data_IF_331253065901
#
_entry.id   IF_331253065901
#
_cell.length_a   1.000
_cell.length_b   1.000
_cell.length_c   1.000
_cell.angle_alpha   90.00
_cell.angle_beta   90.00
_cell.angle_gamma   90.00
#
_symmetry.space_group_name_H-M   'P 1'
#
loop_
_entity.id
_entity.type
_entity.pdbx_description
1 polymer ?
#
# COMPACT_ATOMS: atom_id res chain seq x y z
N UNK A 1 10.96 -16.61 -12.74
CA UNK A 1 11.72 -15.86 -11.12
C UNK A 1 11.11 -17.09 -10.29
N UNK A 2 11.85 -18.03 -9.86
CA UNK A 2 12.06 -18.85 -8.81
C UNK A 2 12.43 -18.60 -7.53
N UNK A 3 13.01 -17.63 -7.51
CA UNK A 3 13.99 -17.00 -6.57
C UNK A 3 13.62 -15.53 -5.64
N UNK A 4 12.80 -15.38 -4.94
CA UNK A 4 12.67 -14.05 -4.44
C UNK A 4 13.08 -13.47 -2.91
N UNK A 5 13.44 -12.44 -2.69
CA UNK A 5 13.46 -11.70 -1.29
C UNK A 5 13.13 -10.93 -1.03
N UNK A 6 12.69 -10.44 0.12
CA UNK A 6 11.53 -9.97 0.64
C UNK A 6 11.94 -9.71 2.03
N UNK A 7 12.18 -7.99 2.07
CA UNK A 7 12.79 -7.30 2.69
C UNK A 7 11.90 -6.52 4.20
N UNK A 8 11.59 -6.76 5.46
CA UNK A 8 10.99 -6.61 6.61
C UNK A 8 9.78 -7.43 6.49
N UNK A 9 9.63 -7.95 7.85
CA UNK A 9 8.65 -8.91 8.40
C UNK A 9 7.50 -8.33 8.85
N UNK A 10 7.51 -6.93 8.39
CA UNK A 10 5.76 -6.69 9.02
C UNK A 10 4.58 -6.90 7.96
N UNK A 11 3.48 -6.54 8.21
CA UNK A 11 2.18 -6.96 7.35
C UNK A 11 2.19 -7.02 6.18
N UNK A 12 2.92 -5.67 5.24
CA UNK A 12 3.16 -5.45 3.93
C UNK A 12 4.00 -6.73 3.16
N UNK A 13 5.35 -7.01 4.32
CA UNK A 13 6.52 -7.92 3.60
C UNK A 13 5.95 -9.41 3.99
N UNK A 14 5.47 -9.43 5.33
CA UNK A 14 4.35 -11.03 5.05
C UNK A 14 3.48 -11.35 4.09
N UNK A 15 2.78 -10.36 3.88
CA UNK A 15 1.61 -10.18 2.54
C UNK A 15 2.38 -10.40 1.22
N UNK A 16 3.45 -9.81 0.79
CA UNK A 16 4.03 -9.88 -0.48
C UNK A 16 4.98 -11.28 -0.60
N UNK A 17 5.43 -11.91 0.62
CA UNK A 17 5.97 -13.45 0.42
C UNK A 17 4.76 -14.52 0.94
N UNK A 18 3.46 -14.12 1.36
CA UNK A 18 2.58 -14.94 1.17
C UNK A 18 2.29 -15.02 -0.61
N UNK A 19 2.26 -13.67 -1.09
CA UNK A 19 1.94 -13.76 -2.94
C UNK A 19 2.74 -14.47 -3.88
N UNK A 20 3.99 -14.35 -3.37
CA UNK A 20 4.74 -14.98 -4.19
C UNK A 20 5.03 -16.39 -3.83
N UNK A 21 5.24 -16.64 -2.72
CA UNK A 21 4.91 -18.48 -2.52
C UNK A 21 3.75 -19.11 -2.68
N UNK A 22 2.85 -18.15 -2.94
CA UNK A 22 1.46 -18.36 -3.41
C UNK A 22 1.63 -18.79 -5.10
N UNK A 23 2.48 -17.84 -5.52
CA UNK A 23 2.52 -18.12 -7.08
C UNK A 23 3.95 -19.09 -7.27
N UNK A 24 4.31 -19.83 -6.78
CA UNK A 24 5.60 -21.13 -6.66
C UNK A 24 6.98 -20.70 -6.47
N UNK A 25 6.81 -19.47 -6.31
CA UNK A 25 8.29 -18.74 -5.76
C UNK A 25 8.95 -19.08 -4.31
N UNK A 26 10.06 -19.57 -4.36
CA UNK A 26 10.82 -19.93 -3.66
C UNK A 26 10.95 -18.36 -2.57
N UNK A 27 10.58 -17.79 -1.13
CA UNK A 27 10.93 -16.63 -0.64
C UNK A 27 11.83 -17.13 0.67
N UNK A 28 12.70 -15.72 0.65
CA UNK A 28 13.39 -15.51 1.62
C UNK A 28 12.60 -14.31 2.30
N UNK A 29 11.90 -14.41 3.30
CA UNK A 29 11.83 -13.50 4.21
C UNK A 29 12.39 -12.91 5.35
N UNK A 30 13.08 -11.61 5.05
CA UNK A 30 14.22 -10.95 5.46
C UNK A 30 13.51 -9.97 6.97
N UNK A 31 14.22 -9.94 8.03
CA UNK A 31 13.94 -9.44 9.16
C UNK A 31 15.50 -9.11 10.43
N UNK A 32 15.87 -7.53 10.63
CA UNK A 32 16.26 -7.34 11.46
C UNK A 32 16.20 -7.99 12.87
N UNK A 33 15.12 -8.16 12.89
CA UNK A 33 14.05 -8.58 14.43
C UNK A 33 13.91 -10.04 14.17
N UNK A 34 14.40 -11.05 15.33
CA UNK A 34 13.68 -12.29 15.38
C UNK A 34 12.87 -11.79 16.15
N UNK A 35 12.20 -11.73 16.65
CA UNK A 35 10.34 -11.66 17.47
C UNK A 35 9.38 -11.10 16.17
N UNK A 36 10.00 -10.49 14.72
CA UNK A 36 9.40 -10.06 14.02
C UNK A 36 8.85 -10.60 12.94
N UNK A 37 10.33 -11.64 12.77
CA UNK A 37 10.21 -12.84 11.50
C UNK A 37 9.32 -14.58 12.71
N UNK A 38 8.82 -14.18 13.87
CA UNK A 38 8.52 -15.26 14.58
C UNK A 38 7.12 -15.03 14.46
N UNK A 39 6.69 -13.31 14.31
CA UNK A 39 5.33 -13.41 14.52
C UNK A 39 4.84 -13.04 13.18
N UNK A 40 5.11 -12.88 12.00
CA UNK A 40 5.35 -13.00 10.92
C UNK A 40 4.96 -14.72 10.32
N UNK A 41 5.93 -15.41 10.71
CA UNK A 41 4.98 -17.38 10.64
C UNK A 41 4.29 -17.97 11.45
N UNK A 42 3.98 -16.74 12.71
CA UNK A 42 2.88 -17.45 13.64
C UNK A 42 1.21 -16.90 12.66
N UNK A 43 1.50 -15.50 12.26
CA UNK A 43 0.42 -14.76 11.70
C UNK A 43 0.38 -15.34 10.08
N UNK A 44 1.02 -15.81 8.99
CA UNK A 44 0.82 -16.29 8.06
C UNK A 44 0.56 -18.20 8.21
N UNK A 45 1.13 -18.80 9.24
CA UNK A 45 0.02 -19.95 9.87
C UNK A 45 -1.43 -20.16 10.30
N UNK A 46 -1.44 -18.85 10.94
CA UNK A 46 -3.02 -18.68 11.38
C UNK A 46 -3.58 -17.86 10.15
N UNK A 47 -3.34 -17.19 9.41
CA UNK A 47 -3.95 -16.71 7.91
C UNK A 47 -4.30 -18.09 7.10
N UNK A 48 -3.47 -19.01 6.45
CA UNK A 48 -3.17 -20.30 6.39
C UNK A 48 -4.45 -21.31 6.82
N UNK A 49 -4.37 -21.31 8.07
CA UNK A 49 -5.42 -22.06 8.45
C UNK A 49 -6.95 -21.57 8.47
N UNK A 50 -7.07 -20.38 8.77
CA UNK A 50 -8.34 -19.92 8.62
C UNK A 50 -8.66 -20.09 7.30
N UNK A 51 -7.88 -19.61 5.92
CA UNK A 51 -8.80 -20.75 4.43
C UNK A 51 -8.95 -21.90 4.31
N UNK A 52 -8.09 -22.65 5.05
CA UNK A 52 -8.40 -24.13 5.17
C UNK A 52 -9.82 -24.42 5.94
N UNK A 53 -9.80 -23.57 6.91
CA UNK A 53 -11.40 -23.80 7.98
C UNK A 53 -12.69 -22.98 6.48
N UNK A 54 -12.26 -21.99 6.19
CA UNK A 54 -13.58 -21.56 5.36
C UNK A 54 -13.46 -22.42 4.05
N UNK A 55 -12.60 -23.20 4.13
CA UNK A 55 -12.87 -24.17 2.36
C UNK A 55 -12.15 -23.67 0.86
N UNK A 56 -11.05 -22.32 1.80
CA UNK A 56 -10.72 -21.93 0.42
C UNK A 56 -9.67 -22.42 -0.19
N UNK A 57 -8.81 -23.22 0.65
CA UNK A 57 -7.42 -23.78 0.38
C UNK A 57 -7.71 -25.38 1.29
N UNK A 58 -6.96 -25.94 0.50
CA UNK A 58 -6.60 -27.39 1.00
C UNK A 58 -5.01 -27.38 1.98
N UNK A 59 -4.98 -27.94 3.22
CA UNK A 59 -4.03 -28.09 4.44
C UNK A 59 -2.64 -28.89 3.56
N UNK A 60 -2.44 -29.40 2.30
CA UNK A 60 -1.58 -29.77 1.28
C UNK A 60 -1.16 -28.39 0.73
N UNK A 61 -1.79 -27.79 0.23
CA UNK A 61 -1.29 -26.51 -0.76
C UNK A 61 -1.31 -25.69 0.50
N UNK A 62 -1.89 -24.88 1.85
CA UNK A 62 -1.13 -24.97 2.52
C UNK A 62 -0.02 -24.70 3.07
N UNK A 63 0.41 -26.14 3.23
CA UNK A 63 1.97 -26.67 3.81
C UNK A 63 2.46 -26.28 2.79
N UNK A 64 2.57 -27.03 0.93
CA UNK A 64 3.54 -26.06 0.33
C UNK A 64 3.39 -24.66 -0.08
N UNK A 65 2.28 -24.18 0.21
CA UNK A 65 3.22 -22.60 0.09
C UNK A 65 3.89 -22.09 1.36
N UNK A 66 4.02 -22.28 2.60
CA UNK A 66 4.41 -22.52 3.78
C UNK A 66 5.60 -22.66 3.79
N UNK A 67 6.03 -24.14 3.16
CA UNK A 67 7.22 -24.40 3.09
C UNK A 67 7.93 -24.02 1.91
N UNK A 68 8.16 -22.90 1.14
CA UNK A 68 8.48 -22.22 0.34
C UNK A 68 9.11 -20.71 0.75
N UNK A 69 8.77 -20.54 1.86
CA UNK A 69 9.18 -19.25 2.59
C UNK A 69 10.09 -19.93 3.88
N UNK A 70 11.20 -19.10 3.34
CA UNK A 70 12.04 -19.27 4.43
C UNK A 70 12.52 -18.05 5.38
N UNK A 71 13.06 -17.47 6.52
CA UNK A 71 12.62 -16.90 7.20
C UNK A 71 14.12 -16.63 7.70
N UNK A 72 15.16 -15.41 7.53
CA UNK A 72 16.05 -15.31 7.78
C UNK A 72 16.84 -13.83 8.83
N UNK A 73 17.84 -13.48 9.18
CA UNK A 73 18.42 -12.19 10.08
C UNK A 73 19.14 -12.03 9.66
N UNK A 74 19.57 -13.12 7.93
CA UNK A 74 21.19 -12.83 7.50
C UNK A 74 20.34 -12.07 5.98
N UNK A 75 21.04 -11.04 5.43
CA UNK A 75 20.95 -10.09 4.28
C UNK A 75 21.51 -10.79 3.18
N UNK A 76 23.08 -11.77 3.41
CA UNK A 76 24.04 -12.47 2.89
C UNK A 76 23.01 -13.41 1.70
N UNK A 77 21.85 -14.23 2.76
CA UNK A 77 20.91 -15.30 2.05
C UNK A 77 20.24 -14.57 0.70
N UNK A 78 20.38 -13.50 0.22
CA UNK A 78 19.63 -13.07 -1.03
C UNK A 78 20.26 -13.11 -1.95
N UNK A 79 21.65 -13.69 -1.38
CA UNK A 79 22.71 -13.89 -2.42
C UNK A 79 22.09 -14.94 -3.89
N UNK A 80 21.08 -15.67 -4.25
CA UNK A 80 20.50 -16.29 -4.98
C UNK A 80 19.34 -15.90 -5.52
N UNK A 81 18.79 -14.74 -5.20
CA UNK A 81 17.36 -14.00 -5.57
C UNK A 81 17.58 -13.36 -6.45
N UNK A 82 16.98 -13.71 -7.62
CA UNK A 82 16.44 -12.64 -8.89
C UNK A 82 15.68 -11.71 -8.80
N UNK A 83 15.05 -11.37 -7.87
CA UNK A 83 13.96 -10.62 -7.52
C UNK A 83 14.15 -10.06 -5.69
N UNK A 84 14.58 -8.81 -5.48
CA UNK A 84 14.07 -8.65 -3.55
C UNK A 84 13.07 -7.53 -3.88
N UNK A 85 12.42 -7.54 -2.93
CA UNK A 85 11.28 -6.38 -2.45
C UNK A 85 11.78 -6.18 -1.36
N UNK A 86 11.56 -4.89 -1.01
CA UNK A 86 11.75 -4.21 -0.06
C UNK A 86 10.39 -3.65 0.59
N UNK A 87 10.20 -3.73 1.89
CA UNK A 87 8.99 -3.19 2.65
C UNK A 87 9.30 -3.21 4.39
N UNK A 88 10.24 -2.18 4.07
CA UNK A 88 10.35 -1.71 5.70
C UNK A 88 9.78 -0.08 5.70
N UNK A 89 10.24 0.40 7.04
CA UNK A 89 9.79 1.59 7.52
C UNK A 89 10.10 2.74 6.34
N UNK A 90 9.03 3.84 6.14
CA UNK A 90 8.88 4.79 5.36
C UNK A 90 9.60 5.53 5.24
N UNK A 91 11.31 5.51 5.05
CA UNK A 91 12.41 6.77 5.52
C UNK A 91 13.46 6.18 4.27
N UNK A 92 13.48 7.30 3.87
CA UNK A 92 14.32 7.52 2.22
C UNK A 92 15.98 7.28 3.24
N UNK A 93 16.54 7.51 4.00
CA UNK A 93 18.29 7.24 4.04
C UNK A 93 18.46 5.92 4.22
N UNK A 94 16.95 5.42 5.29
CA UNK A 94 17.18 3.59 5.43
C UNK A 94 17.37 2.98 4.48
N UNK A 95 16.18 3.65 3.37
CA UNK A 95 16.33 2.60 2.20
C UNK A 95 16.77 2.81 1.45
N UNK A 96 17.76 4.08 1.17
CA UNK A 96 19.00 4.19 0.78
C UNK A 96 20.34 3.58 0.67
N UNK A 97 20.27 3.01 2.50
CA UNK A 97 21.47 2.16 2.95
C UNK A 97 20.73 0.98 2.56
N UNK A 98 19.64 0.58 2.92
CA UNK A 98 19.94 -0.75 2.31
C UNK A 98 19.60 -1.30 0.82
N UNK A 99 19.37 -0.43 0.05
CA UNK A 99 19.74 -0.97 -1.32
C UNK A 99 21.10 -0.86 -1.80
N UNK A 100 21.95 -0.22 -1.26
CA UNK A 100 23.18 -0.47 -1.17
C UNK A 100 23.83 -1.51 -0.65
N UNK A 101 23.28 -1.60 0.62
CA UNK A 101 23.64 -2.94 1.08
C UNK A 101 23.56 -4.11 0.46
N UNK A 102 21.95 -3.85 -0.15
CA UNK A 102 21.28 -5.82 -1.17
C UNK A 102 22.53 -5.39 -2.31
N UNK A 103 22.55 -4.30 -2.69
CA UNK A 103 23.38 -4.30 -4.37
C UNK A 103 24.81 -4.89 -3.90
N UNK A 104 25.09 -5.47 -3.18
CA UNK A 104 26.30 -5.75 -3.06
C UNK A 104 26.37 -7.66 -2.92
N UNK A 105 25.54 -7.29 -2.25
CA UNK A 105 25.25 -8.78 -2.16
C UNK A 105 24.72 -9.68 -2.84
N UNK A 106 23.57 -9.25 -3.85
CA UNK A 106 23.20 -10.00 -4.66
C UNK A 106 23.67 -10.25 -6.37
N UNK A 107 23.59 -11.04 -7.15
CA UNK A 107 23.84 -10.91 -8.36
C UNK A 107 23.39 -9.43 -9.06
N UNK A 108 24.24 -9.46 -10.26
CA UNK A 108 24.10 -8.10 -11.44
C UNK A 108 22.64 -8.54 -11.82
N UNK A 109 22.32 -9.14 -12.11
CA UNK A 109 20.90 -9.53 -12.70
C UNK A 109 19.45 -9.57 -12.10
N UNK A 110 20.06 -9.06 -10.70
CA UNK A 110 18.92 -9.18 -9.51
C UNK A 110 18.47 -7.84 -9.58
N UNK A 111 17.19 -7.82 -9.55
CA UNK A 111 16.25 -7.26 -9.35
C UNK A 111 15.84 -6.87 -7.87
N UNK A 112 16.06 -4.59 -7.87
CA UNK A 112 15.89 -4.46 -6.35
C UNK A 112 14.60 -3.75 -6.41
N UNK A 113 13.64 -3.87 -5.45
CA UNK A 113 12.48 -3.24 -5.46
C UNK A 113 11.97 -2.84 -4.61
N UNK A 114 11.75 -1.75 -4.42
CA UNK A 114 10.84 -0.92 -3.01
C UNK A 114 9.32 -1.16 -3.35
N UNK A 115 8.73 -1.29 -2.25
CA UNK A 115 6.85 -1.22 -2.08
C UNK A 115 6.82 0.03 -0.83
N UNK A 116 7.64 1.34 -1.49
CA UNK A 116 7.33 2.32 -0.98
C UNK A 116 5.88 3.00 -1.54
N UNK A 117 5.12 3.47 -0.51
CA UNK A 117 3.66 4.41 -1.14
C UNK A 117 3.94 5.74 -1.82
N UNK A 118 4.79 6.43 -1.01
CA UNK A 118 5.04 7.75 -0.95
C UNK A 118 6.58 8.53 -1.64
N UNK A 119 7.72 7.93 -1.41
CA UNK A 119 9.24 8.19 -1.59
C UNK A 119 9.20 7.76 -3.44
N UNK A 120 10.29 8.49 -3.67
CA UNK A 120 10.58 8.66 -5.25
C UNK A 120 11.53 7.69 -5.47
N UNK A 121 11.07 6.45 -6.58
CA UNK A 121 11.77 5.63 -6.68
C UNK A 121 13.35 6.27 -7.38
N UNK A 122 13.26 7.24 -7.79
CA UNK A 122 14.70 7.61 -8.50
C UNK A 122 15.54 8.35 -7.04
N UNK A 123 14.96 8.74 -6.00
CA UNK A 123 15.57 8.75 -5.59
C UNK A 123 16.30 7.64 -3.83
N UNK A 124 15.65 6.82 -4.06
CA UNK A 124 16.04 5.73 -3.67
C UNK A 124 17.17 4.64 -4.33
N UNK A 125 17.01 4.84 -5.94
CA UNK A 125 17.81 4.37 -6.90
C UNK A 125 18.95 4.98 -7.08
N UNK A 126 19.26 5.92 -6.78
CA UNK A 126 20.39 6.92 -6.76
C UNK A 126 21.35 6.57 -5.75
N UNK A 127 21.07 5.34 -4.75
CA UNK A 127 22.01 4.99 -3.57
C UNK A 127 22.74 3.52 -3.91
N UNK A 128 22.72 3.27 -5.47
CA UNK A 128 22.82 1.74 -6.14
C UNK A 128 23.62 2.40 -7.33
N UNK A 129 25.34 1.82 -7.44
CA UNK A 129 25.62 2.06 -8.42
C UNK A 129 24.80 1.28 -9.94
N UNK A 130 23.82 0.44 -9.67
CA UNK A 130 23.15 0.16 -11.02
C UNK A 130 22.02 0.58 -10.69
N UNK A 131 21.62 1.99 -10.89
CA UNK A 131 19.97 1.89 -10.41
C UNK A 131 19.43 1.47 -11.92
N UNK A 132 19.64 1.13 -12.86
CA UNK A 132 18.87 0.62 -13.84
C UNK A 132 18.13 -0.50 -13.74
N UNK A 133 18.34 -1.24 -12.46
CA UNK A 133 17.49 -2.67 -11.88
C UNK A 133 17.36 -2.51 -10.99
N UNK A 134 16.64 -1.15 -11.08
CA UNK A 134 15.59 -0.37 -9.36
C UNK A 134 14.49 -0.02 -10.00
N UNK A 135 13.30 -0.57 -9.16
CA UNK A 135 12.18 -0.17 -9.68
C UNK A 135 11.40 -0.06 -8.29
N UNK A 136 9.85 0.09 -8.41
CA UNK A 136 9.13 0.37 -7.61
C UNK A 136 8.10 -0.69 -8.02
N UNK A 137 7.74 -1.51 -6.91
CA UNK A 137 6.21 -2.50 -6.56
C UNK A 137 5.48 -2.58 -5.50
N UNK A 138 4.70 -1.13 -5.76
CA UNK A 138 3.85 -0.93 -4.51
C UNK A 138 2.59 -1.64 -4.81
N UNK A 139 2.50 -2.76 -3.70
CA UNK A 139 1.59 -3.17 -3.34
C UNK A 139 0.26 -2.77 -2.06
N UNK A 140 -1.10 -2.90 -2.33
CA UNK A 140 -1.47 -2.25 -1.13
C UNK A 140 -2.28 -3.63 -0.27
N UNK A 141 -2.44 -2.98 1.10
CA UNK A 141 -2.58 -3.41 2.05
C UNK A 141 -4.01 -4.19 2.57
N UNK A 142 -4.53 -5.20 2.64
CA UNK A 142 -4.00 -6.47 2.53
C UNK A 142 -3.27 -6.87 1.12
N UNK A 143 -1.99 -7.15 1.17
CA UNK A 143 -1.55 -8.07 0.04
C UNK A 143 -2.00 -8.85 -0.65
N UNK A 144 -2.35 -9.88 -0.04
CA UNK A 144 -3.04 -10.89 -0.54
C UNK A 144 -4.62 -11.00 -0.96
N UNK A 145 -5.10 -9.74 -0.76
CA UNK A 145 -6.50 -9.84 -0.88
C UNK A 145 -6.60 -8.81 -2.04
N UNK A 146 -5.94 -7.56 -2.23
CA UNK A 146 -5.88 -6.21 -3.17
C UNK A 146 -5.11 -6.66 -4.41
N UNK A 147 -6.25 -6.78 -5.31
CA UNK A 147 -5.27 -7.33 -7.14
C UNK A 147 -4.50 -6.11 -7.49
N UNK A 148 -4.76 -4.75 -7.18
CA UNK A 148 -4.17 -3.87 -8.02
C UNK A 148 -2.51 -4.12 -7.28
N UNK A 149 -1.61 -4.10 -8.29
CA UNK A 149 0.00 -3.33 -7.93
C UNK A 149 0.31 -2.55 -9.12
N UNK A 150 0.95 -1.30 -8.38
CA UNK A 150 1.62 0.21 -9.21
C UNK A 150 3.12 -0.63 -9.19
N UNK A 151 3.44 -0.30 -10.98
CA UNK A 151 4.97 -0.73 -11.32
C UNK A 151 5.59 0.75 -11.41
N UNK A 152 6.57 1.33 -10.95
CA UNK A 152 6.96 2.59 -10.68
C UNK A 152 8.57 2.29 -11.43
N UNK A 153 8.85 2.75 -12.64
CA UNK A 153 9.99 2.98 -13.12
C UNK A 153 10.45 4.33 -12.62
N UNK A 154 11.76 4.43 -11.87
CA UNK A 154 12.54 5.59 -11.59
C UNK A 154 13.49 6.39 -13.01
N UNK A 155 13.78 7.16 -12.72
CA UNK A 155 14.13 8.47 -14.66
C UNK A 155 15.59 7.18 -14.46
N UNK A 156 16.53 6.14 -13.90
CA UNK A 156 17.47 6.20 -14.49
C UNK A 156 16.96 3.82 -15.42
N UNK A 157 15.70 3.64 -14.48
CA UNK A 157 15.05 2.03 -14.35
C UNK A 157 15.52 2.07 -15.90
N UNK A 158 15.53 0.74 -16.17
CA UNK A 158 15.83 0.10 -17.57
C UNK A 158 14.73 -0.04 -18.29
N UNK A 159 14.40 0.32 -20.12
CA UNK A 159 13.28 0.45 -20.07
C UNK A 159 12.24 -0.73 -20.70
N UNK A 160 13.30 -2.16 -20.96
CA UNK A 160 12.07 -3.02 -20.27
C UNK A 160 11.99 -3.59 -19.44
N UNK A 161 12.32 -3.29 -18.29
CA UNK A 161 11.95 -3.58 -16.75
C UNK A 161 10.84 -3.71 -16.47
N UNK A 162 9.77 -2.58 -16.90
CA UNK A 162 8.39 -2.58 -16.16
C UNK A 162 7.87 -3.42 -17.07
N UNK A 163 7.97 -3.74 -18.07
CA UNK A 163 7.12 -4.66 -19.10
C UNK A 163 7.21 -6.13 -18.60
N UNK A 164 8.48 -6.03 -17.88
CA UNK A 164 9.36 -7.72 -17.18
C UNK A 164 8.19 -7.40 -16.00
N UNK A 165 8.49 -6.74 -15.07
CA UNK A 165 8.07 -6.84 -13.92
C UNK A 165 6.25 -6.66 -14.68
N UNK A 166 6.11 -6.01 -14.84
CA UNK A 166 4.72 -6.48 -15.09
C UNK A 166 4.06 -7.63 -15.63
N UNK A 167 4.47 -8.51 -16.72
CA UNK A 167 4.11 -9.77 -17.04
C UNK A 167 4.49 -10.73 -15.57
N UNK A 168 5.24 -10.39 -14.66
CA UNK A 168 5.95 -11.18 -13.28
C UNK A 168 4.42 -11.00 -12.53
N UNK A 169 4.37 -9.83 -12.60
CA UNK A 169 3.28 -9.76 -11.43
C UNK A 169 1.55 -10.06 -11.79
N UNK A 170 1.67 -10.37 -13.15
CA UNK A 170 0.73 -10.66 -13.48
C UNK A 170 0.71 -12.31 -13.21
N UNK A 171 1.56 -12.79 -13.31
CA UNK A 171 1.46 -14.24 -12.97
C UNK A 171 0.92 -14.87 -11.38
N UNK A 172 1.69 -13.78 -10.33
CA UNK A 172 1.28 -13.65 -9.08
C UNK A 172 -0.06 -13.68 -8.92
N UNK A 173 -0.94 -13.48 -9.87
CA UNK A 173 -2.42 -13.43 -9.88
C UNK A 173 -3.21 -11.76 -9.44
N UNK A 174 -1.90 -10.91 -9.92
CA UNK A 174 -2.53 -9.79 -9.41
C UNK A 174 -2.60 -8.85 -10.85
N UNK A 175 -2.99 -7.74 -10.90
CA UNK A 175 -3.53 -6.88 -11.83
C UNK A 175 -2.13 -6.14 -11.70
N UNK A 176 -1.65 -5.38 -12.71
CA UNK A 176 -0.68 -4.95 -12.95
C UNK A 176 -0.61 -3.49 -13.14
N UNK A 177 -0.65 -2.36 -13.08
CA UNK A 177 -0.58 -1.09 -13.55
C UNK A 177 1.01 -0.26 -13.92
N UNK A 178 1.41 0.48 -14.68
CA UNK A 178 2.21 1.13 -14.55
C UNK A 178 2.14 2.58 -14.61
N UNK A 179 3.00 3.09 -13.66
CA UNK A 179 2.82 4.53 -12.74
C UNK A 179 3.91 5.22 -12.92
N UNK A 180 4.33 6.03 -13.17
CA UNK A 180 5.25 7.53 -12.90
C UNK A 180 5.72 7.21 -11.87
N UNK A 181 6.85 7.72 -11.71
CA UNK A 181 7.55 7.76 -10.06
C UNK A 181 7.09 9.78 -10.02
N UNK A 182 6.08 9.72 -9.30
CA UNK A 182 5.30 11.13 -8.81
C UNK A 182 4.80 10.43 -7.74
N UNK A 183 4.43 12.04 -6.74
CA UNK A 183 4.02 11.55 -5.93
C UNK A 183 2.83 11.17 -5.51
N UNK A 184 2.97 9.97 -4.30
CA UNK A 184 1.99 9.18 -3.97
C UNK A 184 0.91 8.26 -5.85
N UNK A 185 1.98 7.90 -6.84
CA UNK A 185 1.92 7.06 -8.02
C UNK A 185 0.51 7.77 -8.83
N UNK A 186 -0.79 6.70 -8.76
CA UNK A 186 -1.59 6.86 -9.34
C UNK A 186 -2.86 6.89 -7.78
N UNK A 187 -2.75 5.91 -7.31
CA UNK A 187 -4.14 5.75 -6.09
C UNK A 187 -4.25 7.11 -5.47
N UNK A 188 -2.73 6.95 -4.92
CA UNK A 188 -2.43 8.02 -3.60
C UNK A 188 -2.92 8.89 -4.06
N UNK A 189 -2.69 9.32 -4.87
CA UNK A 189 -2.35 10.79 -6.11
C UNK A 189 -4.04 11.36 -6.56
N UNK A 190 -4.65 10.11 -7.28
CA UNK A 190 -5.84 10.09 -7.09
C UNK A 190 -6.87 10.39 -5.95
N UNK A 191 -6.70 9.56 -4.99
CA UNK A 191 -7.37 9.77 -4.02
C UNK A 191 -7.27 11.02 -2.75
N UNK A 192 -6.36 12.19 -3.19
CA UNK A 192 -6.18 13.04 -2.22
C UNK A 192 -7.60 13.89 -2.86
N UNK A 193 -7.85 14.46 -3.67
CA UNK A 193 -9.07 15.18 -4.20
C UNK A 193 -10.32 14.82 -3.90
N UNK A 194 -10.36 13.39 -4.16
CA UNK A 194 -11.53 12.74 -3.45
C UNK A 194 -11.97 12.93 -2.04
N UNK A 195 -11.20 13.05 -0.83
CA UNK A 195 -11.19 13.05 0.19
C UNK A 195 -11.14 14.83 0.26
N UNK A 196 -10.59 15.60 -0.30
CA UNK A 196 -10.03 16.33 0.35
C UNK A 196 -11.54 17.63 -0.49
N UNK A 197 -12.12 17.41 -1.54
CA UNK A 197 -13.28 17.88 -1.93
C UNK A 197 -14.88 17.34 -1.26
N UNK A 198 -14.88 16.19 -0.88
CA UNK A 198 -15.65 16.07 0.35
C UNK A 198 -15.47 16.60 1.63
N UNK A 199 -14.61 16.82 1.98
CA UNK A 199 -13.91 17.92 3.73
C UNK A 199 -14.72 18.95 2.89
N UNK A 200 -14.10 20.17 1.72
CA UNK A 200 -14.46 21.22 1.40
C UNK A 200 -16.47 20.88 1.72
N UNK A 201 -17.16 20.54 0.95
CA UNK A 201 -18.29 20.07 0.96
C UNK A 201 -18.62 20.59 2.21
N UNK A 202 -18.20 19.68 3.22
CA UNK A 202 -18.29 19.43 4.69
C UNK A 202 -18.25 21.17 5.64
N UNK A 203 -16.78 21.48 5.19
CA UNK A 203 -16.46 22.84 6.08
C UNK A 203 -17.34 23.92 5.43
N UNK A 204 -17.80 23.62 4.43
CA UNK A 204 -18.57 24.91 4.15
C UNK A 204 -20.43 24.86 4.62
N UNK A 205 -20.45 23.87 4.95
CA UNK A 205 -21.35 23.70 5.38
C UNK A 205 -22.76 23.22 4.04
N UNK A 206 -22.69 22.75 3.14
CA UNK A 206 -23.09 22.37 1.98
C UNK A 206 -24.27 20.79 2.60
N UNK A 207 -23.45 20.21 3.06
CA UNK A 207 -23.69 18.47 3.57
C UNK A 207 -23.33 18.20 4.92
N UNK A 208 -23.59 17.19 5.25
CA UNK A 208 -22.90 16.53 6.30
C UNK A 208 -22.30 15.12 5.99
N UNK A 209 -21.39 14.32 6.64
CA UNK A 209 -20.64 13.54 6.51
C UNK A 209 -21.10 12.46 5.93
N UNK A 210 -22.80 11.68 6.42
CA UNK A 210 -23.46 10.87 5.99
C UNK A 210 -24.32 10.96 4.55
N UNK A 211 -24.33 12.25 4.35
CA UNK A 211 -25.11 12.68 2.80
C UNK A 211 -24.16 12.52 2.08
N UNK A 212 -22.98 12.96 1.88
CA UNK A 212 -21.60 13.24 1.15
C UNK A 212 -21.11 11.75 0.63
N UNK A 213 -21.60 10.92 1.79
CA UNK A 213 -21.23 9.23 1.62
C UNK A 213 -21.75 8.75 1.09
N UNK A 214 -23.57 8.76 0.90
CA UNK A 214 -24.58 8.50 0.45
C UNK A 214 -24.37 9.03 -0.89
N UNK A 215 -24.40 10.20 -1.38
CA UNK A 215 -23.92 10.60 -2.25
C UNK A 215 -23.21 9.72 -3.31
N UNK A 216 -21.72 9.63 -2.81
CA UNK A 216 -20.54 8.82 -3.39
C UNK A 216 -21.21 7.87 -3.94
N UNK A 217 -21.70 6.86 -2.74
CA UNK A 217 -21.99 5.62 -3.19
C UNK A 217 -22.86 5.01 -4.02
N UNK A 218 -24.48 6.05 -3.84
CA UNK A 218 -25.24 5.65 -4.66
C UNK A 218 -25.61 6.36 -5.82
N UNK A 219 -24.69 7.83 -6.39
CA UNK A 219 -24.90 8.81 -7.06
C UNK A 219 -23.65 7.68 -8.11
N UNK A 220 -22.58 8.18 -7.55
CA UNK A 220 -21.23 7.67 -7.43
C UNK A 220 -20.77 6.44 -8.06
N UNK A 221 -21.49 5.19 -7.26
CA UNK A 221 -21.59 4.07 -7.74
C UNK A 221 -20.35 3.30 -6.56
N UNK A 222 -19.65 4.32 -5.95
CA UNK A 222 -18.23 3.66 -5.08
C UNK A 222 -18.86 2.77 -3.44
N UNK A 223 -17.99 1.70 -3.60
CA UNK A 223 -18.66 0.83 -2.97
C UNK A 223 -18.28 1.80 -1.36
N UNK A 224 -17.51 2.70 -1.01
CA UNK A 224 -17.48 3.61 0.02
C UNK A 224 -17.12 4.95 0.00
N UNK A 225 -17.91 5.62 0.70
CA UNK A 225 -17.99 7.03 0.62
C UNK A 225 -16.72 7.79 1.13
N UNK A 226 -16.24 8.64 0.79
CA UNK A 226 -14.96 9.22 1.84
C UNK A 226 -14.61 9.53 2.80
N UNK A 227 -15.75 9.75 3.53
CA UNK A 227 -15.86 9.29 5.28
C UNK A 227 -15.60 8.06 5.69
N UNK A 228 -16.41 7.72 5.52
CA UNK A 228 -16.53 5.95 5.43
C UNK A 228 -14.77 5.20 5.32
N UNK A 229 -14.15 5.79 4.36
CA UNK A 229 -12.75 4.94 3.48
C UNK A 229 -11.84 5.79 4.53
N UNK A 230 -12.37 6.94 4.65
CA UNK A 230 -11.20 7.78 5.61
C UNK A 230 -11.27 7.20 6.78
N UNK A 231 -12.15 6.98 7.91
CA UNK A 231 -12.26 6.04 9.28
C UNK A 231 -11.91 4.99 9.18
N UNK A 232 -11.87 3.83 7.73
CA UNK A 232 -11.39 2.42 7.31
C UNK A 232 -10.19 2.78 7.42
N UNK A 233 -9.54 3.49 6.71
CA UNK A 233 -8.13 3.62 6.63
C UNK A 233 -7.24 3.61 7.82
N UNK A 234 -7.53 4.71 8.62
CA UNK A 234 -7.49 5.61 9.35
C UNK A 234 -7.24 6.89 9.53
N UNK A 235 -7.29 8.05 10.26
CA UNK A 235 -7.52 9.72 9.61
C UNK A 235 -6.03 9.64 9.83
N UNK A 236 -5.16 9.07 11.07
CA UNK A 236 -3.86 9.07 10.95
C UNK A 236 -2.72 9.04 9.75
N UNK A 237 -3.42 7.66 9.24
CA UNK A 237 -2.47 7.55 7.95
C UNK A 237 -2.75 8.44 6.88
N UNK A 238 -4.35 8.12 6.53
CA UNK A 238 -4.78 10.04 5.57
C UNK A 238 -4.13 10.93 5.83
N UNK A 239 -4.45 11.78 6.96
CA UNK A 239 -3.83 12.81 7.23
C UNK A 239 -2.10 12.98 6.32
N UNK A 240 -1.27 12.19 7.04
CA UNK A 240 -0.19 12.08 7.35
C UNK A 240 0.13 11.93 5.58
N UNK A 241 -0.21 10.90 4.83
CA UNK A 241 -0.04 10.71 3.39
C UNK A 241 -0.81 11.86 2.63
N UNK A 242 -1.68 12.68 2.91
CA UNK A 242 -2.21 13.83 2.41
C UNK A 242 -0.91 15.05 2.57
N UNK A 243 -0.49 15.20 3.81
CA UNK A 243 0.71 16.30 4.06
C UNK A 243 1.58 15.66 3.44
N UNK A 244 1.94 14.43 3.07
CA UNK A 244 3.29 14.03 2.15
C UNK A 244 3.29 14.55 0.64
N UNK A 245 2.04 14.10 0.41
CA UNK A 245 1.70 14.26 -0.86
C UNK A 245 1.38 15.73 -1.17
N UNK A 246 1.10 16.49 -0.71
CA UNK A 246 1.22 17.85 -0.76
C UNK A 246 2.68 18.76 -0.71
N UNK A 247 3.06 18.13 0.48
CA UNK A 247 4.47 18.86 0.54
C UNK A 247 5.60 18.40 -1.14
N UNK A 248 5.72 17.58 -1.46
CA UNK A 248 6.17 16.93 -2.54
C UNK A 248 5.58 17.35 -3.69
N UNK A 249 4.65 18.00 -4.01
CA UNK A 249 4.01 18.71 -5.34
C UNK A 249 4.07 19.96 -4.65
N UNK A 250 5.18 20.62 -3.95
CA UNK A 250 5.35 22.19 -4.23
C UNK A 250 4.56 22.70 -2.87
N UNK A 251 3.42 22.33 -2.42
CA UNK A 251 2.12 23.25 -1.66
C UNK A 251 1.36 22.53 -2.84
N UNK A 252 0.98 22.65 -3.98
CA UNK A 252 0.08 21.91 -4.90
C UNK A 252 -1.16 22.55 -4.08
N UNK A 253 -2.38 23.25 -4.25
CA UNK A 253 -3.56 23.92 -3.60
C UNK A 253 -4.20 22.31 -3.54
N UNK A 254 -4.34 21.94 -4.42
CA UNK A 254 -5.05 20.83 -4.69
C UNK A 254 -4.87 19.29 -3.80
N UNK A 255 -3.66 19.14 -3.48
CA UNK A 255 -3.39 18.20 -2.50
C UNK A 255 -3.56 18.99 -1.02
N UNK A 256 -3.59 20.30 -0.71
CA UNK A 256 -3.53 20.78 0.91
C UNK A 256 -4.26 20.45 1.62
N UNK A 257 -3.97 19.41 2.80
CA UNK A 257 -4.97 18.94 3.95
C UNK A 257 -5.45 20.06 4.44
N UNK A 258 -6.99 19.61 4.92
CA UNK A 258 -7.79 20.24 5.71
C UNK A 258 -7.57 20.58 7.37
N UNK A 259 -7.97 21.54 8.15
CA UNK A 259 -8.14 21.67 9.29
C UNK A 259 -8.77 20.53 10.30
N UNK A 260 -9.93 19.84 9.24
CA UNK A 260 -10.84 18.72 9.95
C UNK A 260 -9.84 17.58 9.88
N UNK A 261 -9.25 17.30 9.12
CA UNK A 261 -8.25 16.30 8.89
C UNK A 261 -7.47 15.96 9.75
N UNK A 262 -6.89 17.46 10.32
CA UNK A 262 -5.38 18.01 11.23
C UNK A 262 -6.16 17.20 12.65
N UNK A 263 -7.44 18.32 12.96
CA UNK A 263 -7.84 18.13 14.67
C UNK A 263 -8.35 17.38 14.51
N UNK A 264 -9.01 15.98 13.71
CA UNK A 264 -8.99 14.37 13.62
C UNK A 264 -7.61 13.67 14.28
N UNK A 265 -6.59 14.14 13.85
CA UNK A 265 -5.36 13.30 14.19
C UNK A 265 -4.76 13.94 15.42
N UNK A 266 -4.60 15.46 15.46
CA UNK A 266 -4.68 15.79 17.22
C UNK A 266 -5.33 15.29 18.11
N UNK A 267 -6.43 14.77 17.82
CA UNK A 267 -7.55 14.35 19.19
C UNK A 267 -7.12 12.60 19.06
N UNK A 268 -6.35 11.92 18.43
CA UNK A 268 -6.41 10.83 17.91
C UNK A 268 -7.58 9.50 17.78
N UNK A 269 -8.60 10.78 17.14
CA UNK A 269 -10.06 10.50 16.50
C UNK A 269 -9.66 9.74 15.67
N UNK A 270 -8.88 8.16 15.16
CA UNK A 270 -8.41 7.47 14.11
C UNK A 270 -9.76 6.66 13.33
N UNK A 271 -10.64 6.78 13.18
CA UNK A 271 -11.80 6.34 13.02
C UNK A 271 -12.28 4.51 13.61
N UNK A 272 -12.57 3.43 12.58
CA UNK A 272 -12.99 2.39 13.43
C UNK A 272 -11.61 1.78 13.88
N UNK A 273 -10.28 1.72 13.95
CA UNK A 273 -9.16 1.29 14.53
C UNK A 273 -9.47 2.11 16.27
N UNK A 274 -9.87 3.39 16.45
CA UNK A 274 -9.87 3.52 17.99
C UNK A 274 -11.51 4.16 18.36
N UNK A 275 -12.63 3.16 17.64
CA UNK A 275 -14.06 3.45 17.75
C UNK A 275 -14.27 4.67 17.60
N UNK A 276 -14.09 6.18 16.98
CA UNK A 276 -14.48 7.41 16.46
C UNK A 276 -13.41 7.76 15.77
N UNK A 277 -13.78 8.35 14.42
CA UNK A 277 -13.26 9.24 13.76
C UNK A 277 -14.17 10.79 13.06
N UNK A 278 -14.65 10.50 11.88
CA UNK A 278 -15.93 10.96 11.57
C UNK A 278 -16.96 11.13 11.86
N UNK A 279 -16.81 9.32 12.00
CA UNK A 279 -18.32 8.39 12.93
C UNK A 279 -18.07 8.21 13.95
N UNK A 280 -18.65 7.93 14.82
CA UNK A 280 -18.85 7.35 16.44
C UNK A 280 -19.50 6.12 16.45
N UNK A 281 -18.44 5.11 16.12
CA UNK A 281 -19.08 3.74 15.56
C UNK A 281 -19.52 3.05 17.14
N UNK A 282 -19.96 3.80 18.22
CA UNK A 282 -20.44 3.29 19.47
C UNK A 282 -22.02 3.61 19.31
N UNK A 283 -22.24 4.47 17.99
CA UNK A 283 -23.35 5.08 17.74
C UNK A 283 -24.47 4.30 16.45
N UNK A 284 -25.23 4.24 16.14
CA UNK A 284 -26.04 3.92 15.09
C UNK A 284 -25.48 5.04 14.30
N UNK A 285 -25.15 4.87 12.87
CA UNK A 285 -24.80 5.55 12.00
C UNK A 285 -25.48 6.67 11.42
N UNK A 286 -25.41 7.93 11.00
CA UNK A 286 -26.58 8.66 11.03
C UNK A 286 -27.12 8.76 9.98
N UNK A 287 -28.56 9.50 9.27
CA UNK A 287 -29.01 8.78 8.59
C UNK A 287 -28.44 10.23 7.22
N UNK A 288 -28.38 9.79 6.21
CA UNK A 288 -28.08 11.05 5.00
C UNK A 288 -29.36 11.51 4.70
N UNK A 289 -29.51 12.91 4.75
CA UNK A 289 -30.21 13.52 3.19
C UNK A 289 -30.35 13.18 2.20
N UNK A 290 -31.35 11.82 1.73
CA UNK A 290 -31.23 11.88 0.43
C UNK A 290 -31.85 12.45 -0.78
N UNK A 291 -31.52 13.36 -0.63
CA UNK A 291 -32.13 14.40 -1.37
C UNK A 291 -31.29 14.52 -2.79
N UNK A 292 -31.72 13.82 -4.14
CA UNK A 292 -31.21 14.02 -5.77
C UNK A 292 -30.24 15.11 -6.26
N UNK A 293 -30.78 15.68 -5.89
CA UNK A 293 -30.39 17.10 -6.40
C UNK A 293 -28.94 17.77 -6.01
N UNK A 294 -29.28 17.54 -4.02
CA UNK A 294 -28.20 17.68 -3.59
C UNK A 294 -26.94 16.87 -4.03
N UNK A 295 -27.74 15.31 -3.85
CA UNK A 295 -26.19 14.15 -4.22
C UNK A 295 -25.73 14.25 -5.51
N UNK A 296 -26.44 14.97 -6.42
CA UNK A 296 -25.77 15.39 -7.97
C UNK A 296 -24.97 16.40 -8.24
N UNK A 297 -25.48 17.05 -6.97
CA UNK A 297 -24.07 18.72 -7.01
C UNK A 297 -22.90 18.30 -6.16
N UNK A 298 -23.60 17.33 -5.22
CA UNK A 298 -21.94 16.52 -4.77
C UNK A 298 -20.77 15.52 -5.38
N UNK A 299 -21.85 14.91 -6.34
CA UNK A 299 -20.69 13.90 -6.98
C UNK A 299 -20.26 14.64 -8.40
N UNK A 300 -21.09 16.10 -8.63
CA UNK A 300 -19.80 16.30 -9.55
C UNK A 300 -19.24 17.64 -9.31
N UNK A 301 -18.94 17.69 -7.98
CA UNK A 301 -17.82 18.36 -7.44
C UNK A 301 -16.43 17.82 -6.66
N UNK A 302 -17.12 16.46 -6.30
CA UNK A 302 -16.07 15.42 -6.08
C UNK A 302 -14.96 14.86 -6.91
N UNK A 303 -15.51 14.89 -8.04
CA UNK A 303 -14.77 14.19 -8.88
C UNK A 303 -14.57 15.26 -10.49
#
# INVERSE_FOLDING_TARGET
>A
MDHAGVVGAGIMGSGIAQVAATAKCNVILYDTSSGALEKAKANLQATFKKLEEKGKMTAEESKAILSRISFSSQLSDFGSCQLVIEAIVENLEVKRKLFSDIENIVSKDCIIASNTSSLSITSIASACRVPQRVIGIHFFNPAALMPLVEIIPGIATESNLPAKIKALIGKWNKVPVIAKDTPGFIVNRVARPFYGEAIRIYEEGIADFATIDWAMKEIGGFKMGPFELMDMIGNDVNYTVTETVWKQFFHDPKYKPSLTQKRLFEANLFGKKTGRGYYDYSLPMPEPKKDKTLGDKIFFRVL
#
